data_IF_540871759526
#
_entry.id   IF_540871759526
#
_cell.length_a   1.000
_cell.length_b   1.000
_cell.length_c   1.000
_cell.angle_alpha   90.00
_cell.angle_beta   90.00
_cell.angle_gamma   90.00
#
_symmetry.space_group_name_H-M   'P 1'
#
loop_
_entity.id
_entity.type
_entity.pdbx_description
1 polymer ?
#
# COMPACT_ATOMS: atom_id res chain seq x y z
N UNK A 1 34.41 8.75 -4.36
CA UNK A 1 33.46 9.16 -3.75
C UNK A 1 32.40 8.68 -4.24
N UNK A 2 31.78 7.80 -3.23
CA UNK A 2 30.35 6.83 -3.92
C UNK A 2 29.12 8.14 -3.75
N UNK A 3 28.36 8.45 -4.65
CA UNK A 3 27.16 8.87 -4.43
C UNK A 3 26.31 8.57 -3.54
N UNK A 4 26.05 8.88 -2.22
CA UNK A 4 24.62 8.55 -1.66
C UNK A 4 23.59 8.52 -2.37
N UNK A 5 22.98 7.51 -2.82
CA UNK A 5 21.90 7.72 -3.64
C UNK A 5 20.54 7.89 -2.35
N UNK A 6 20.24 9.14 -1.86
CA UNK A 6 19.47 9.10 -1.42
C UNK A 6 18.08 8.60 -2.07
N UNK A 7 17.04 7.49 -1.62
CA UNK A 7 15.61 7.63 -2.20
C UNK A 7 14.83 8.92 -1.97
N UNK A 8 14.43 9.27 -2.52
CA UNK A 8 13.43 10.69 -2.64
C UNK A 8 12.23 10.09 -3.23
N UNK A 9 11.72 8.34 -2.04
CA UNK A 9 10.69 7.92 -1.76
C UNK A 9 10.28 7.15 -0.82
N UNK A 10 9.75 7.34 0.10
CA UNK A 10 8.92 6.65 1.18
C UNK A 10 8.69 4.87 0.67
N UNK A 11 7.49 5.26 -0.32
CA UNK A 11 6.91 4.00 -0.81
C UNK A 11 7.25 3.57 -2.22
N UNK A 12 7.48 2.23 -2.47
CA UNK A 12 7.15 1.97 -4.30
C UNK A 12 6.12 0.76 -4.46
N UNK A 13 5.18 0.75 -5.18
CA UNK A 13 4.35 -0.29 -5.67
C UNK A 13 4.83 -0.35 -6.92
N UNK A 14 5.50 -1.40 -7.43
CA UNK A 14 6.06 -2.21 -8.61
C UNK A 14 6.82 -1.24 -9.08
N UNK A 15 6.61 -0.22 -10.21
CA UNK A 15 7.61 1.29 -11.28
C UNK A 15 6.62 2.46 -10.03
N UNK A 16 5.70 2.44 -9.35
CA UNK A 16 5.06 4.20 -8.46
C UNK A 16 6.36 4.03 -7.62
N UNK A 17 6.77 5.25 -7.40
CA UNK A 17 7.29 5.53 -5.89
C UNK A 17 5.99 6.68 -5.68
N UNK A 18 5.99 6.46 -4.27
CA UNK A 18 5.18 7.58 -3.32
C UNK A 18 6.12 7.93 -2.33
N UNK A 19 6.33 9.43 -2.83
CA UNK A 19 6.84 10.83 -1.96
C UNK A 19 6.49 11.64 -1.77
N UNK A 20 6.20 12.44 -0.30
CA UNK A 20 6.39 13.26 0.46
C UNK A 20 6.28 14.71 -1.05
N UNK A 21 7.07 14.43 -2.35
CA UNK A 21 6.92 15.94 -2.67
C UNK A 21 6.27 15.46 -3.88
N UNK A 22 6.10 13.80 -4.27
CA UNK A 22 4.95 13.54 -5.97
C UNK A 22 3.76 13.00 -4.84
N UNK A 23 3.57 12.54 -4.18
CA UNK A 23 2.20 12.60 -3.58
C UNK A 23 2.53 11.97 -2.36
N UNK A 24 2.12 13.19 -1.44
CA UNK A 24 2.21 13.27 -0.02
C UNK A 24 1.13 12.02 0.63
N UNK A 25 0.93 10.80 0.75
CA UNK A 25 0.76 9.91 1.32
C UNK A 25 0.79 10.03 2.86
N UNK A 26 -0.40 10.09 3.67
CA UNK A 26 -0.70 10.73 4.74
C UNK A 26 -0.83 9.93 6.04
N UNK A 27 -1.57 8.63 5.26
CA UNK A 27 -2.13 7.69 6.72
C UNK A 27 -2.01 6.13 5.83
N UNK A 28 -1.30 5.16 6.18
CA UNK A 28 -1.14 3.81 6.27
C UNK A 28 -2.02 2.89 6.99
N UNK A 29 -2.74 2.10 6.63
CA UNK A 29 -3.80 1.38 7.44
C UNK A 29 -3.04 -0.37 6.97
N UNK A 30 -2.59 -0.66 7.68
CA UNK A 30 -2.39 -2.64 7.49
C UNK A 30 -3.65 -3.43 8.33
N UNK A 31 -4.42 -3.94 7.69
CA UNK A 31 -5.07 -4.86 8.49
C UNK A 31 -4.83 -6.41 8.15
N UNK A 32 -4.15 -7.21 9.00
CA UNK A 32 -3.73 -8.67 9.07
C UNK A 32 -4.95 -9.51 9.89
N UNK A 33 -5.58 -9.81 9.34
CA UNK A 33 -6.34 -10.97 9.76
C UNK A 33 -5.65 -12.46 10.50
N UNK A 34 -6.04 -12.96 11.68
CA UNK A 34 -5.17 -14.10 11.93
C UNK A 34 -6.32 -14.87 12.28
N UNK A 35 -6.51 -16.46 12.14
CA UNK A 35 -7.55 -17.84 12.31
C UNK A 35 -7.22 -17.96 13.18
N UNK A 36 -8.09 -17.86 14.44
CA UNK A 36 -7.67 -18.87 15.33
C UNK A 36 -9.03 -19.72 15.58
N UNK A 37 -8.70 -20.93 16.09
CA UNK A 37 -10.02 -22.01 16.20
C UNK A 37 -10.27 -22.60 17.96
N UNK A 38 -11.56 -21.90 18.24
CA UNK A 38 -11.70 -22.79 19.83
C UNK A 38 -12.00 -23.81 20.00
N UNK A 39 -10.98 -24.74 20.69
CA UNK A 39 -11.33 -25.97 20.80
C UNK A 39 -12.18 -26.05 22.57
N UNK A 40 -13.25 -26.49 22.58
CA UNK A 40 -13.99 -26.70 23.57
C UNK A 40 -13.36 -28.17 24.23
N UNK A 41 -12.18 -27.81 25.51
CA UNK A 41 -12.08 -28.94 26.51
C UNK A 41 -12.69 -29.27 27.36
N UNK A 42 -13.42 -30.62 27.55
CA UNK A 42 -14.35 -30.86 28.52
C UNK A 42 -13.35 -31.62 30.02
N UNK A 43 -12.25 -30.85 30.08
CA UNK A 43 -11.61 -30.87 31.20
C UNK A 43 -12.04 -29.19 32.22
N UNK A 44 -12.03 -28.97 33.29
CA UNK A 44 -12.45 -27.86 34.20
C UNK A 44 -11.32 -26.81 34.36
N UNK A 45 -10.65 -26.33 32.94
CA UNK A 45 -9.91 -25.85 33.27
C UNK A 45 -10.77 -24.15 32.00
N UNK A 46 -10.76 -23.40 33.37
CA UNK A 46 -11.59 -21.76 33.10
C UNK A 46 -11.10 -21.25 31.55
N UNK A 47 -10.23 -21.35 31.00
CA UNK A 47 -10.04 -20.80 29.72
C UNK A 47 -9.77 -22.12 28.86
N UNK A 48 -10.98 -21.61 27.68
CA UNK A 48 -10.61 -22.25 26.23
C UNK A 48 -9.60 -22.12 25.53
N UNK A 49 -8.84 -23.61 25.30
CA UNK A 49 -7.75 -23.58 23.94
C UNK A 49 -8.13 -22.84 22.88
N UNK A 50 -7.52 -21.72 22.57
CA UNK A 50 -7.16 -21.60 21.11
C UNK A 50 -6.02 -21.79 20.49
N UNK A 51 -6.37 -22.74 18.82
CA UNK A 51 -5.37 -22.78 18.09
C UNK A 51 -5.21 -21.90 16.98
N UNK A 52 -4.16 -21.78 16.72
CA UNK A 52 -3.73 -21.12 15.30
C UNK A 52 -3.97 -21.61 14.42
N UNK A 53 -4.81 -21.30 13.39
CA UNK A 53 -5.12 -22.27 11.76
C UNK A 53 -4.35 -21.06 11.04
N UNK A 54 -3.58 -20.11 11.09
CA UNK A 54 -2.92 -19.49 9.82
C UNK A 54 -3.06 -18.11 10.02
N UNK A 55 -2.30 -16.98 9.15
CA UNK A 55 -2.64 -15.72 8.26
C UNK A 55 -4.07 -15.86 7.57
N UNK A 56 -4.84 -15.03 7.86
CA UNK A 56 -5.99 -14.93 7.12
C UNK A 56 -6.02 -13.68 6.19
N UNK A 57 -7.02 -12.80 5.84
CA UNK A 57 -6.91 -11.90 5.03
C UNK A 57 -6.01 -10.50 5.04
N UNK A 58 -5.05 -10.32 4.58
CA UNK A 58 -4.08 -8.87 4.90
C UNK A 58 -4.84 -7.79 3.69
N UNK A 59 -4.76 -6.63 4.00
CA UNK A 59 -5.01 -5.56 3.52
C UNK A 59 -4.26 -4.72 3.54
N UNK A 60 -3.95 -3.40 3.26
CA UNK A 60 -2.93 -2.65 3.11
C UNK A 60 -4.35 -1.11 2.46
N UNK A 61 -4.72 -0.41 3.32
CA UNK A 61 -5.22 1.10 3.16
C UNK A 61 -4.52 2.36 3.07
N UNK A 62 -4.45 2.84 1.98
CA UNK A 62 -3.42 3.92 1.53
C UNK A 62 -4.37 5.05 0.71
N UNK A 63 -4.39 6.13 2.17
CA UNK A 63 -4.59 7.67 1.66
C UNK A 63 -3.65 8.72 1.59
N UNK A 64 -3.94 9.40 0.91
CA UNK A 64 -3.05 10.81 0.67
C UNK A 64 -4.17 11.76 -0.48
N UNK A 65 -3.21 13.06 -0.38
CA UNK A 65 -3.33 13.89 -1.00
C UNK A 65 -2.91 13.96 -2.21
N UNK A 66 -2.84 14.46 -3.08
CA UNK A 66 -2.01 14.79 -4.59
C UNK A 66 -2.49 16.61 -5.18
N UNK A 67 -1.50 17.54 -4.64
CA UNK A 67 -1.42 18.55 -5.17
C UNK A 67 -1.30 18.56 -6.45
N UNK A 68 -2.49 18.56 -7.49
CA UNK A 68 -1.33 18.92 -9.11
C UNK A 68 -0.61 20.04 -8.99
N UNK A 69 -0.66 21.09 -8.72
CA UNK A 69 0.22 22.04 -8.96
C UNK A 69 1.55 21.39 -8.40
N UNK A 70 1.92 21.03 -7.25
CA UNK A 70 2.95 20.66 -6.58
C UNK A 70 4.24 19.94 -7.53
N UNK A 71 3.67 18.68 -8.30
CA UNK A 71 3.64 17.15 -8.59
C UNK A 71 3.95 17.52 -10.13
N UNK A 72 4.90 16.94 -10.79
CA UNK A 72 5.20 16.40 -11.86
C UNK A 72 3.69 15.64 -12.60
N UNK A 73 2.77 15.60 -13.54
CA UNK A 73 2.46 14.39 -13.80
C UNK A 73 1.30 14.07 -12.75
N UNK A 74 1.01 14.95 -11.75
CA UNK A 74 0.02 14.29 -10.34
C UNK A 74 -1.44 14.14 -10.88
N UNK A 75 -1.96 15.07 -12.32
CA UNK A 75 -3.56 14.60 -12.54
C UNK A 75 -3.41 13.14 -13.22
N UNK A 76 -2.10 12.49 -13.82
CA UNK A 76 -2.04 11.13 -14.46
C UNK A 76 -1.65 10.10 -13.77
N UNK A 77 -1.01 10.77 -12.45
CA UNK A 77 -0.51 9.35 -11.85
C UNK A 77 -1.52 8.03 -11.19
N UNK A 78 -2.60 8.63 -10.77
CA UNK A 78 -3.93 7.64 -10.43
C UNK A 78 -4.50 7.03 -11.76
N UNK A 79 -4.41 7.44 -12.76
CA UNK A 79 -4.61 6.85 -14.20
C UNK A 79 -3.87 6.08 -14.42
N UNK A 80 -2.59 6.10 -14.37
CA UNK A 80 -1.55 5.20 -14.68
C UNK A 80 -1.43 3.81 -13.78
N UNK A 81 -1.53 4.46 -11.94
CA UNK A 81 -1.91 2.82 -10.70
C UNK A 81 -3.12 2.15 -11.88
N UNK A 82 -4.12 3.08 -12.29
CA UNK A 82 -5.51 2.47 -12.31
C UNK A 82 -5.31 1.64 -13.76
N UNK A 83 -4.39 2.35 -14.49
CA UNK A 83 -3.66 0.58 -16.07
C UNK A 83 -2.69 0.05 -15.50
N UNK A 84 -2.35 -0.15 -14.44
CA UNK A 84 -1.21 -1.27 -14.02
C UNK A 84 -2.31 -2.19 -13.37
N UNK A 85 -3.25 -1.44 -12.26
CA UNK A 85 -4.37 -2.05 -11.37
C UNK A 85 -4.74 -3.14 -12.69
N UNK A 86 -5.45 -2.54 -13.55
CA UNK A 86 -6.16 -3.17 -14.49
C UNK A 86 -5.13 -3.84 -15.71
N UNK A 87 -4.04 -4.67 -15.40
CA UNK A 87 -3.25 -5.57 -15.96
C UNK A 87 -3.41 -7.02 -14.99
N UNK A 88 -4.05 -6.68 -13.82
CA UNK A 88 -3.89 -7.95 -12.90
C UNK A 88 -3.27 -8.54 -12.21
N UNK A 89 -1.50 -7.69 -12.63
CA UNK A 89 -0.29 -8.07 -11.92
C UNK A 89 0.09 -7.58 -10.67
N UNK A 90 0.03 -8.81 -9.98
CA UNK A 90 0.83 -8.35 -8.47
C UNK A 90 1.56 -7.21 -8.39
N UNK A 91 1.81 -6.54 -8.05
CA UNK A 91 2.85 -5.67 -7.46
C UNK A 91 3.73 -5.65 -6.55
N UNK A 92 5.18 -5.63 -6.16
CA UNK A 92 5.74 -6.12 -5.54
C UNK A 92 5.69 -4.57 -4.26
N UNK A 93 5.28 -4.72 -3.38
CA UNK A 93 5.33 -3.52 -2.20
C UNK A 93 6.62 -3.52 -1.98
N UNK A 94 7.50 -1.91 -1.41
CA UNK A 94 8.60 -2.12 -1.30
C UNK A 94 8.60 -0.79 0.05
N UNK A 95 9.00 -0.61 1.10
CA UNK A 95 8.79 0.35 2.19
C UNK A 95 10.29 0.62 2.08
N UNK A 96 10.68 2.09 1.86
CA UNK A 96 11.92 2.70 2.31
C UNK A 96 11.84 3.31 3.52
N UNK A 97 12.78 2.76 4.27
CA UNK A 97 12.71 3.58 5.43
C UNK A 97 14.52 4.43 5.30
N UNK A 98 14.07 5.52 5.06
CA UNK A 98 15.21 6.77 5.47
C UNK A 98 15.64 6.49 6.76
N UNK A 99 17.32 5.90 6.56
CA UNK A 99 18.34 5.70 7.67
C UNK A 99 19.09 6.75 7.26
N UNK A 100 18.40 8.29 7.86
CA UNK A 100 19.17 9.33 8.21
C UNK A 100 19.81 10.09 6.72
N UNK A 101 20.85 10.96 6.98
CA UNK A 101 21.58 11.39 6.57
C UNK A 101 23.06 10.97 5.75
N UNK A 102 23.13 10.21 6.56
CA UNK A 102 24.61 9.44 6.48
C UNK A 102 24.89 7.73 6.04
N UNK A 103 23.54 7.31 6.49
CA UNK A 103 23.06 5.34 6.54
C UNK A 103 22.61 5.35 4.70
N UNK A 104 23.08 4.38 3.89
CA UNK A 104 22.12 3.78 3.15
C UNK A 104 20.98 3.92 3.07
N UNK A 105 19.44 4.36 2.83
CA UNK A 105 18.08 3.89 2.58
C UNK A 105 17.83 2.18 2.53
N UNK A 106 17.37 1.63 3.69
CA UNK A 106 17.08 -0.06 3.48
C UNK A 106 15.88 0.02 3.07
N UNK A 107 15.86 -0.42 1.82
CA UNK A 107 14.44 -1.10 2.03
C UNK A 107 14.14 -2.04 2.11
N UNK A 108 12.67 -2.28 2.85
CA UNK A 108 12.23 -3.49 3.01
C UNK A 108 11.25 -3.92 2.02
N UNK A 109 11.26 -5.05 1.54
CA UNK A 109 10.27 -5.66 0.49
C UNK A 109 8.86 -6.22 1.82
N UNK A 110 7.61 -5.73 1.11
CA UNK A 110 6.94 -6.21 1.61
C UNK A 110 5.81 -7.04 0.90
N UNK A 111 6.68 -8.00 0.70
CA UNK A 111 5.92 -8.77 -1.04
C UNK A 111 5.33 -8.29 -1.78
N UNK A 112 4.02 -8.90 -2.08
CA UNK A 112 3.11 -8.68 -3.92
C UNK A 112 2.11 -8.38 -3.15
N UNK A 113 1.31 -7.15 -3.63
CA UNK A 113 0.12 -6.88 -3.48
C UNK A 113 -0.54 -6.57 -4.63
N UNK A 114 -1.81 -6.84 -4.68
CA UNK A 114 -3.14 -6.56 -5.53
C UNK A 114 -3.28 -5.11 -5.22
N UNK A 115 -3.64 -4.61 -6.40
CA UNK A 115 -4.48 -2.97 -5.82
C UNK A 115 -6.30 -3.82 -6.18
N UNK A 116 -6.99 -3.68 -5.28
CA UNK A 116 -8.72 -3.98 -4.82
C UNK A 116 -9.57 -2.55 -5.50
N UNK A 117 -9.01 -1.54 -4.74
CA UNK A 117 -9.98 0.13 -4.42
C UNK A 117 -8.96 0.94 -5.55
N UNK A 118 -9.37 1.40 -6.11
CA UNK A 118 -9.13 3.19 -6.06
C UNK A 118 -9.69 4.24 -6.08
N UNK A 119 -10.10 5.21 -4.92
CA UNK A 119 -11.26 5.73 -4.76
C UNK A 119 -10.22 7.49 -4.64
N UNK A 120 -11.02 8.68 -5.84
CA UNK A 120 -10.86 9.41 -5.49
C UNK A 120 -11.77 10.33 -5.33
N UNK A 121 -11.42 11.89 -4.85
CA UNK A 121 -12.20 13.03 -4.80
C UNK A 121 -11.05 14.71 -5.07
N UNK A 122 -11.92 14.82 -6.14
CA UNK A 122 -10.89 16.13 -7.14
C UNK A 122 -11.91 17.22 -6.35
N UNK A 123 -11.36 18.32 -5.79
CA UNK A 123 -11.99 19.62 -5.05
C UNK A 123 -10.93 20.62 -5.93
N UNK A 124 -11.59 21.89 -5.33
CA UNK A 124 -10.95 23.17 -5.46
C UNK A 124 -10.44 23.19 -6.85
N UNK A 125 -11.71 23.29 -8.43
CA UNK A 125 -11.61 23.25 -9.41
C UNK A 125 -11.29 24.42 -9.35
N UNK A 126 -10.87 25.24 -10.85
CA UNK A 126 -10.63 26.34 -11.24
C UNK A 126 -11.49 26.07 -12.22
N UNK A 127 -11.51 27.82 -13.20
CA UNK A 127 -12.76 27.92 -14.18
C UNK A 127 -11.95 26.91 -14.98
N UNK A 128 -10.69 27.05 -15.27
CA UNK A 128 -9.82 25.83 -16.31
C UNK A 128 -10.40 24.08 -16.20
N UNK A 129 -11.28 24.03 -15.30
CA UNK A 129 -11.65 22.92 -14.79
C UNK A 129 -10.57 21.83 -14.38
N UNK A 130 -9.39 22.34 -14.13
CA UNK A 130 -8.15 21.30 -13.33
C UNK A 130 -8.50 21.31 -11.72
N UNK A 131 -8.14 20.15 -10.96
CA UNK A 131 -8.64 20.32 -9.55
C UNK A 131 -7.09 20.91 -8.91
N UNK A 132 -7.24 21.71 -8.37
CA UNK A 132 -6.00 22.00 -7.43
C UNK A 132 -6.13 20.47 -6.34
N UNK A 133 -6.61 20.07 -5.67
CA UNK A 133 -6.25 18.84 -4.80
C UNK A 133 -7.37 17.55 -4.94
N UNK A 134 -6.73 16.58 -4.78
CA UNK A 134 -6.78 15.52 -5.12
C UNK A 134 -6.46 14.69 -3.72
N UNK A 135 -7.79 14.32 -3.51
CA UNK A 135 -7.78 13.21 -2.03
C UNK A 135 -7.99 11.91 -2.76
N UNK A 136 -6.58 10.98 -2.60
CA UNK A 136 -7.50 9.12 -2.94
C UNK A 136 -7.05 8.92 -1.74
N UNK A 137 -7.89 7.42 -1.92
CA UNK A 137 -8.03 6.16 -1.12
C UNK A 137 -7.45 5.19 -2.09
N UNK A 138 -6.32 4.43 -1.43
CA UNK A 138 -6.55 3.04 -2.45
C UNK A 138 -6.30 1.46 -1.15
N UNK A 139 -6.80 0.86 -2.01
CA UNK A 139 -6.83 -0.40 -0.57
C UNK A 139 -6.09 -1.37 -1.92
N UNK A 140 -5.21 -2.40 -1.04
CA UNK A 140 -4.74 -3.47 -1.74
C UNK A 140 -4.82 -4.33 -1.36
N UNK A 141 -4.90 -5.60 -1.34
CA UNK A 141 -4.88 -6.98 -0.96
C UNK A 141 -3.94 -7.87 -1.11
N UNK A 142 -3.02 -8.70 0.32
CA UNK A 142 -1.72 -9.30 -0.37
C UNK A 142 -1.82 -10.35 -0.79
N UNK A 143 -1.40 -10.46 -2.32
CA UNK A 143 -1.13 -11.70 -3.36
C UNK A 143 0.03 -12.75 -2.75
N UNK A 144 -0.80 -13.72 -2.26
CA UNK A 144 -0.22 -14.91 -1.44
C UNK A 144 0.50 -16.11 -2.73
N UNK A 145 0.47 -15.45 -3.68
CA UNK A 145 0.86 -16.28 -5.03
C UNK A 145 0.29 -17.83 -4.72
N UNK A 146 -0.77 -17.91 -4.12
CA UNK A 146 -0.98 -19.18 -4.78
C UNK A 146 -2.36 -19.13 -5.56
N UNK A 147 -1.74 -19.17 -7.14
CA UNK A 147 -2.33 -19.74 -8.16
C UNK A 147 -3.53 -20.60 -7.18
N UNK A 148 -4.80 -20.30 -7.54
CA UNK A 148 -6.25 -21.53 -7.09
C UNK A 148 -5.29 -22.97 -7.20
N UNK A 149 -4.99 -23.72 -6.35
CA UNK A 149 -5.51 -25.17 -5.87
C UNK A 149 -6.64 -25.11 -6.92
N UNK A 150 -6.90 -25.02 -8.39
CA UNK A 150 -8.17 -25.48 -9.46
C UNK A 150 -8.00 -27.01 -8.82
N UNK A 151 -8.45 -27.46 -7.69
CA UNK A 151 -8.89 -29.14 -8.01
C UNK A 151 -10.13 -29.28 -9.02
#
# INVERSE_FOLDING_TARGET
MAKINHANYMLQLGKYKFSVSTAAFQKMQFNTQYRWKTLDTQTDQTTPVQQFIGVGKQELELEGTIFPQLVTDGLKQLDRMRAEAAKGEPLTLTYVEESGKSTPSVGRVLDKWVITDINETRTLYLNDGIPREIQFTMKLSRYDGNEGAQS
#
